data_IF_099033915151
#
_entry.id   IF_099033915151
#
_cell.length_a   1.000
_cell.length_b   1.000
_cell.length_c   1.000
_cell.angle_alpha   90.00
_cell.angle_beta   90.00
_cell.angle_gamma   90.00
#
_symmetry.space_group_name_H-M   'P 1'
#
loop_
_entity.id
_entity.type
_entity.pdbx_description
1 polymer ?
#
# COMPACT_ATOMS: atom_id res chain seq x y z
N UNK A 1 -9.36 53.48 19.14
CA UNK A 1 -8.83 52.33 19.37
C UNK A 1 -9.96 51.61 19.44
N UNK A 2 -10.76 51.21 20.07
CA UNK A 2 -12.29 50.11 19.85
C UNK A 2 -12.38 49.65 18.04
N UNK A 3 -11.97 50.47 17.37
CA UNK A 3 -12.33 49.72 16.17
C UNK A 3 -11.65 48.73 15.66
N UNK A 4 -10.27 48.85 16.29
CA UNK A 4 -9.01 47.97 15.31
C UNK A 4 -9.34 46.78 16.30
N UNK A 5 -9.04 46.82 17.23
CA UNK A 5 -9.47 45.21 18.18
C UNK A 5 -10.68 44.20 17.25
N UNK A 6 -11.65 45.24 16.88
CA UNK A 6 -12.74 44.70 16.56
C UNK A 6 -12.12 43.22 14.89
N UNK A 7 -11.32 44.61 14.20
CA UNK A 7 -10.76 43.50 12.77
C UNK A 7 -10.09 42.44 12.73
N UNK A 8 -9.40 42.60 13.98
CA UNK A 8 -8.14 41.60 14.21
C UNK A 8 -8.33 40.36 14.99
N UNK A 9 -10.12 40.13 15.42
CA UNK A 9 -10.67 39.24 15.86
C UNK A 9 -11.16 38.36 14.79
N UNK A 10 -12.02 39.43 13.80
CA UNK A 10 -12.52 38.85 13.04
C UNK A 10 -11.70 37.73 11.75
N UNK A 11 -10.50 38.22 11.41
CA UNK A 11 -9.77 37.96 10.78
C UNK A 11 -9.08 36.28 11.23
N UNK A 12 -8.63 36.30 12.72
CA UNK A 12 -8.18 35.42 13.65
C UNK A 12 -9.69 34.19 13.68
N UNK A 13 -10.76 34.22 13.38
CA UNK A 13 -11.77 33.76 13.43
C UNK A 13 -12.29 33.05 12.12
N UNK A 14 -11.30 33.64 10.78
CA UNK A 14 -11.77 32.78 9.83
C UNK A 14 -10.65 31.53 9.77
N UNK A 15 -9.77 31.74 10.26
CA UNK A 15 -8.58 30.25 10.10
C UNK A 15 -9.14 29.27 11.50
N UNK A 16 -9.30 29.76 12.37
CA UNK A 16 -9.56 28.40 12.81
C UNK A 16 -10.90 27.26 12.44
N UNK A 17 -12.14 27.97 11.11
CA UNK A 17 -12.61 27.22 10.70
C UNK A 17 -12.12 25.87 9.64
N UNK A 18 -11.06 26.14 9.05
CA UNK A 18 -10.46 25.37 7.95
C UNK A 18 -9.86 23.82 8.09
N UNK A 19 -9.74 23.87 9.51
CA UNK A 19 -9.24 22.58 10.07
C UNK A 19 -10.11 21.32 10.65
N UNK A 20 -11.89 21.55 10.66
CA UNK A 20 -12.62 20.64 10.60
C UNK A 20 -12.80 19.88 9.85
N UNK A 21 -13.03 20.53 8.55
CA UNK A 21 -13.09 19.25 7.28
C UNK A 21 -12.40 18.54 6.54
N UNK A 22 -10.47 18.80 7.53
CA UNK A 22 -9.62 17.40 6.97
C UNK A 22 -9.69 16.11 7.83
N UNK A 23 -9.75 17.07 8.82
CA UNK A 23 -9.57 15.80 9.61
C UNK A 23 -11.00 14.39 10.08
N UNK A 24 -12.16 15.32 9.44
CA UNK A 24 -13.74 14.26 9.24
C UNK A 24 -13.16 13.74 7.51
N UNK A 25 -12.27 14.12 6.93
CA UNK A 25 -12.08 13.49 5.56
C UNK A 25 -11.17 12.59 5.71
N UNK A 26 -10.20 12.85 6.45
CA UNK A 26 -9.46 12.00 6.86
C UNK A 26 -10.33 10.43 7.67
N UNK A 27 -10.97 10.76 8.51
CA UNK A 27 -11.29 9.42 9.04
C UNK A 27 -12.21 8.86 8.29
N UNK A 28 -13.33 9.69 7.61
CA UNK A 28 -14.49 8.50 6.38
C UNK A 28 -13.21 7.74 5.82
N UNK A 29 -12.51 8.20 5.07
CA UNK A 29 -11.12 7.74 3.88
C UNK A 29 -10.66 6.69 4.47
N UNK A 30 -10.33 6.07 5.99
CA UNK A 30 -9.55 5.83 6.73
C UNK A 30 -10.67 3.92 6.85
N UNK A 31 -11.94 5.06 7.29
CA UNK A 31 -13.17 3.82 6.83
C UNK A 31 -13.62 2.80 5.96
N UNK A 32 -12.61 3.26 4.56
CA UNK A 32 -13.22 2.69 3.49
C UNK A 32 -12.42 2.45 2.75
N UNK A 33 -11.28 2.14 3.45
CA UNK A 33 -9.94 1.38 3.06
C UNK A 33 -9.81 -0.09 2.77
N UNK A 34 -10.36 0.32 0.87
CA UNK A 34 -10.30 -1.36 0.71
C UNK A 34 -8.94 -2.36 -0.08
N UNK A 35 -8.22 -1.79 0.16
CA UNK A 35 -6.67 -2.47 0.61
C UNK A 35 -5.55 -1.19 1.05
N UNK A 36 -4.83 -2.03 1.79
CA UNK A 36 -4.02 -1.19 2.46
C UNK A 36 -2.36 -2.68 2.89
N UNK A 37 -1.53 -1.95 1.90
CA UNK A 37 -0.24 -3.08 2.08
C UNK A 37 0.45 -2.09 2.89
N UNK A 38 1.11 -2.80 4.39
CA UNK A 38 1.47 -2.40 5.49
C UNK A 38 2.84 -2.59 5.30
N UNK A 39 3.47 -3.56 4.84
CA UNK A 39 4.99 -4.13 5.08
C UNK A 39 5.60 -4.86 3.50
N UNK A 40 6.59 -4.25 3.33
CA UNK A 40 7.14 -4.78 2.17
C UNK A 40 8.47 -5.55 2.74
N UNK A 41 8.92 -6.79 2.51
CA UNK A 41 10.11 -7.78 2.59
C UNK A 41 10.29 -8.09 0.91
N UNK A 42 11.86 -7.94 0.40
CA UNK A 42 12.62 -7.96 -0.15
C UNK A 42 13.46 -9.13 -0.24
N UNK A 43 14.35 -9.47 -1.19
CA UNK A 43 15.66 -10.82 -0.81
C UNK A 43 15.77 -11.07 -2.01
N UNK A 44 17.26 -10.85 -2.40
CA UNK A 44 17.81 -11.36 -4.01
C UNK A 44 18.88 -12.20 -3.34
N UNK A 45 19.24 -13.41 -4.83
CA UNK A 45 20.47 -13.54 -5.04
C UNK A 45 20.42 -13.95 -6.37
N UNK A 46 21.84 -14.41 -6.46
CA UNK A 46 22.42 -14.62 -8.19
C UNK A 46 21.06 -15.54 -9.01
N UNK A 47 19.97 -16.26 -8.68
CA UNK A 47 18.96 -16.75 -9.20
C UNK A 47 17.72 -16.33 -9.11
N UNK A 48 17.11 -15.64 -7.55
CA UNK A 48 16.08 -15.50 -7.37
C UNK A 48 16.11 -14.20 -6.88
N UNK A 49 14.70 -12.96 -7.45
CA UNK A 49 14.47 -12.29 -6.65
C UNK A 49 13.26 -12.92 -5.80
N UNK A 50 13.09 -12.71 -3.96
CA UNK A 50 11.69 -12.53 -3.60
C UNK A 50 11.18 -11.03 -3.22
N UNK A 51 9.66 -11.36 -3.69
CA UNK A 51 9.14 -9.84 -2.94
C UNK A 51 7.84 -10.40 -1.81
N UNK A 52 7.99 -10.10 -1.21
CA UNK A 52 6.84 -10.39 -0.30
C UNK A 52 5.69 -9.29 0.07
N UNK A 53 4.90 -8.74 -0.30
CA UNK A 53 3.75 -7.85 0.77
C UNK A 53 2.41 -8.26 1.52
N UNK A 54 2.30 -7.67 2.56
CA UNK A 54 1.49 -7.70 3.58
C UNK A 54 0.66 -6.93 3.47
N UNK A 55 -0.87 -7.04 4.12
CA UNK A 55 -1.63 -5.98 4.96
C UNK A 55 -3.06 -6.75 4.85
N UNK A 56 -3.84 -5.63 4.30
CA UNK A 56 -5.28 -5.39 4.35
C UNK A 56 -5.67 -5.43 3.11
N UNK A 57 -6.97 -6.27 2.72
CA UNK A 57 -7.51 -6.31 1.38
C UNK A 57 -8.91 -6.97 1.58
N UNK A 58 -10.24 -6.09 0.65
CA UNK A 58 -11.66 -6.68 0.65
C UNK A 58 -11.36 -8.08 0.16
N UNK A 59 -12.25 -8.60 0.78
CA UNK A 59 -12.70 -10.36 0.84
C UNK A 59 -12.92 -10.54 -0.74
N UNK A 60 -14.00 -9.64 -1.55
CA UNK A 60 -14.17 -9.36 -3.00
C UNK A 60 -13.44 -8.25 -3.46
N UNK A 61 -12.82 -8.44 -4.02
CA UNK A 61 -11.66 -7.22 -4.45
C UNK A 61 -12.30 -7.06 -5.85
N UNK A 62 -13.19 -5.46 -5.95
CA UNK A 62 -14.06 -5.04 -6.83
C UNK A 62 -13.82 -3.23 -7.03
N UNK A 63 -13.20 -2.83 -7.72
CA UNK A 63 -13.11 -1.88 -7.57
C UNK A 63 -14.69 -0.83 -8.07
N UNK A 64 -14.93 -0.42 -7.19
CA UNK A 64 -16.49 -0.08 -7.48
C UNK A 64 -16.90 0.87 -7.04
N UNK A 65 -16.11 1.57 -6.07
CA UNK A 65 -16.43 2.66 -4.88
C UNK A 65 -16.77 2.24 -3.88
N UNK A 66 -17.09 0.94 -3.49
CA UNK A 66 -17.42 0.53 -1.45
C UNK A 66 -17.27 0.18 -1.84
N UNK A 67 -16.65 -0.10 -0.54
CA UNK A 67 -15.81 -0.39 0.50
C UNK A 67 -16.52 -2.06 0.83
N UNK A 68 -16.36 -3.35 1.39
CA UNK A 68 -16.47 -4.20 2.12
C UNK A 68 -15.74 -4.67 2.97
N UNK A 69 -15.91 -5.99 3.71
CA UNK A 69 -15.27 -6.68 4.44
C UNK A 69 -13.68 -7.17 4.70
N UNK A 70 -12.60 -6.50 5.00
CA UNK A 70 -11.11 -6.57 4.85
C UNK A 70 -10.74 -7.94 5.52
N UNK A 71 -10.28 -8.44 4.84
CA UNK A 71 -9.41 -9.94 5.03
C UNK A 71 -7.98 -9.49 5.00
N UNK A 72 -7.04 -10.12 5.81
CA UNK A 72 -5.71 -10.49 6.01
C UNK A 72 -4.91 -10.64 4.35
N UNK A 73 -4.15 -10.54 3.46
CA UNK A 73 -3.10 -10.72 3.27
C UNK A 73 -1.84 -10.86 2.89
N UNK A 74 -1.54 -11.85 2.08
CA UNK A 74 0.18 -11.72 2.15
C UNK A 74 0.67 -12.46 1.44
N UNK A 75 1.09 -11.91 0.47
CA UNK A 75 1.40 -12.29 -1.59
C UNK A 75 2.86 -12.38 -1.14
N UNK A 76 3.54 -13.52 -1.14
CA UNK A 76 4.86 -13.92 -1.83
C UNK A 76 5.26 -14.17 -3.30
N UNK A 77 6.12 -13.13 -3.96
CA UNK A 77 6.14 -12.95 -5.71
C UNK A 77 8.09 -13.75 -5.88
N UNK A 78 7.55 -14.95 -6.80
CA UNK A 78 9.32 -15.11 -6.87
C UNK A 78 9.52 -14.79 -8.07
N UNK A 79 10.90 -14.37 -8.64
CA UNK A 79 11.05 -13.89 -9.92
C UNK A 79 12.45 -14.57 -10.29
N UNK A 80 12.13 -15.00 -11.29
CA UNK A 80 13.27 -16.59 -11.26
C UNK A 80 14.62 -15.41 -12.31
N UNK A 81 15.38 -15.46 -12.06
CA UNK A 81 16.61 -14.73 -12.78
C UNK A 81 17.38 -15.65 -14.00
N UNK A 82 17.41 -16.63 -13.59
CA UNK A 82 17.84 -17.55 -14.76
C UNK A 82 17.25 -17.91 -15.88
N UNK A 83 17.79 -18.05 -16.96
CA UNK A 83 16.82 -18.40 -18.63
C UNK A 83 16.68 -20.63 -17.85
N UNK A 84 15.85 -20.06 -17.40
CA UNK A 84 15.36 -21.37 -17.02
C UNK A 84 13.55 -21.73 -17.08
N UNK A 85 12.90 -22.87 -17.27
CA UNK A 85 11.65 -22.62 -17.58
C UNK A 85 11.16 -23.54 -15.96
N UNK A 86 10.44 -23.58 -14.99
CA UNK A 86 10.07 -23.98 -13.70
C UNK A 86 8.60 -24.48 -13.66
N UNK A 87 8.45 -25.90 -14.01
CA UNK A 87 6.90 -26.32 -13.83
C UNK A 87 6.69 -26.81 -12.11
N UNK A 88 5.92 -26.65 -11.48
CA UNK A 88 5.03 -27.25 -10.41
C UNK A 88 5.93 -26.41 -9.18
N UNK A 89 6.47 -25.65 -9.48
CA UNK A 89 7.48 -25.18 -7.96
C UNK A 89 6.22 -24.68 -7.01
N UNK A 90 6.87 -25.13 -6.04
CA UNK A 90 6.85 -24.70 -4.32
C UNK A 90 7.29 -23.83 -3.57
N UNK A 91 7.13 -23.49 -2.88
CA UNK A 91 7.58 -22.81 -1.41
C UNK A 91 7.22 -22.90 -0.26
N UNK A 92 8.40 -22.35 0.55
CA UNK A 92 8.36 -22.62 1.79
C UNK A 92 8.93 -20.89 2.24
N UNK A 93 7.97 -20.78 3.12
CA UNK A 93 8.42 -19.00 3.76
C UNK A 93 8.62 -19.65 5.34
N UNK A 94 9.38 -19.09 5.97
CA UNK A 94 10.04 -19.63 7.49
C UNK A 94 9.73 -18.37 7.70
N UNK A 95 8.58 -17.50 9.41
CA UNK A 95 8.87 -16.47 9.93
C UNK A 95 8.81 -16.92 10.76
N UNK A 96 10.52 -16.48 11.85
CA UNK A 96 11.13 -16.97 12.74
C UNK A 96 10.54 -18.74 13.25
N UNK A 97 9.90 -19.23 13.86
CA UNK A 97 9.42 -20.40 13.92
C UNK A 97 8.61 -20.83 12.82
N UNK A 98 7.51 -20.20 12.79
CA UNK A 98 6.33 -20.66 11.93
C UNK A 98 6.89 -20.86 10.48
N UNK A 99 6.03 -21.96 9.82
CA UNK A 99 6.44 -22.43 8.65
C UNK A 99 5.30 -22.31 7.81
N UNK A 100 4.93 -21.48 6.75
CA UNK A 100 4.07 -21.88 6.04
C UNK A 100 4.47 -22.45 4.11
N UNK A 101 3.89 -23.03 3.55
CA UNK A 101 4.32 -23.48 2.59
C UNK A 101 3.21 -24.13 2.11
N UNK A 102 3.18 -24.58 0.16
CA UNK A 102 2.04 -24.51 -0.76
C UNK A 102 2.61 -24.70 -2.42
N UNK A 103 2.24 -24.39 -3.36
CA UNK A 103 2.35 -24.62 -4.53
C UNK A 103 2.32 -23.24 -4.71
N UNK A 104 3.42 -22.22 -5.88
CA UNK A 104 3.40 -21.18 -6.55
C UNK A 104 2.06 -21.38 -7.96
N UNK A 105 1.74 -20.12 -8.29
CA UNK A 105 0.92 -20.07 -9.71
C UNK A 105 1.70 -19.48 -10.21
N UNK A 106 1.73 -19.27 -11.61
CA UNK A 106 3.04 -18.69 -12.42
C UNK A 106 1.69 -17.36 -13.01
N UNK A 107 2.00 -16.23 -12.51
CA UNK A 107 1.63 -15.25 -13.06
C UNK A 107 1.88 -14.99 -14.45
N UNK A 108 0.04 -15.01 -15.09
CA UNK A 108 0.27 -14.67 -16.48
C UNK A 108 0.81 -13.67 -17.50
N UNK A 109 1.06 -12.60 -16.43
CA UNK A 109 1.11 -11.46 -17.25
C UNK A 109 3.02 -11.00 -17.24
N UNK A 110 3.65 -11.72 -16.33
CA UNK A 110 5.21 -11.61 -16.00
C UNK A 110 5.43 -12.98 -15.62
N UNK A 111 7.00 -13.24 -15.51
CA UNK A 111 7.32 -14.70 -15.77
C UNK A 111 7.45 -14.97 -14.02
N UNK A 112 6.56 -14.02 -13.49
CA UNK A 112 7.09 -14.27 -11.86
C UNK A 112 5.73 -15.34 -11.34
N UNK A 113 5.85 -16.18 -10.38
CA UNK A 113 5.21 -17.51 -9.53
C UNK A 113 4.96 -16.63 -7.95
N UNK A 114 3.68 -16.98 -7.91
CA UNK A 114 3.52 -16.32 -6.61
C UNK A 114 2.42 -17.23 -5.79
N UNK A 115 2.19 -16.78 -4.42
CA UNK A 115 0.74 -17.73 -3.23
C UNK A 115 0.58 -16.52 -2.45
N UNK A 116 -0.66 -16.53 -2.43
CA UNK A 116 -1.35 -15.35 -1.40
C UNK A 116 -1.23 -16.42 -0.12
N UNK A 117 -0.75 -16.04 0.75
CA UNK A 117 -0.50 -17.05 2.21
C UNK A 117 -1.65 -16.91 3.21
N UNK A 118 -2.15 -15.67 2.83
CA UNK A 118 -3.93 -15.04 3.19
C UNK A 118 -3.43 -14.85 4.84
N UNK A 119 -2.25 -14.45 5.05
CA UNK A 119 -2.02 -13.52 6.27
C UNK A 119 -0.79 -12.55 6.08
N UNK A 120 -1.09 -12.03 6.93
CA UNK A 120 -0.08 -10.57 7.21
C UNK A 120 0.82 -10.82 8.33
N UNK A 121 1.96 -10.59 7.36
CA UNK A 121 3.46 -10.87 7.84
C UNK A 121 3.65 -9.72 8.02
N UNK A 122 3.65 -9.05 9.39
CA UNK A 122 4.38 -8.25 9.67
C UNK A 122 5.37 -8.36 10.99
N UNK A 123 5.98 -8.69 11.37
CA UNK A 123 7.61 -9.06 12.52
C UNK A 123 8.74 -8.36 12.15
N UNK A 124 9.19 -8.41 13.34
CA UNK A 124 10.86 -8.20 13.96
C UNK A 124 11.68 -9.46 13.85
N UNK A 125 10.96 -11.00 13.47
CA UNK A 125 11.86 -12.06 13.20
C UNK A 125 12.02 -12.38 12.15
N UNK A 126 13.58 -13.20 11.58
CA UNK A 126 13.70 -13.40 10.53
C UNK A 126 12.58 -13.71 9.89
N UNK A 127 12.81 -13.38 8.40
CA UNK A 127 12.25 -13.45 7.10
C UNK A 127 12.93 -14.71 6.05
N UNK A 128 12.38 -16.11 5.83
CA UNK A 128 13.32 -16.70 4.79
C UNK A 128 12.62 -16.95 3.71
N UNK A 129 12.49 -16.98 2.62
CA UNK A 129 11.78 -17.63 1.73
C UNK A 129 12.82 -18.51 0.87
N UNK A 130 12.27 -19.74 0.28
CA UNK A 130 12.64 -20.91 -0.29
C UNK A 130 11.89 -21.03 -1.73
N UNK A 131 12.14 -21.55 -2.72
CA UNK A 131 11.18 -22.35 -3.93
C UNK A 131 11.83 -24.04 -4.16
N UNK A 132 11.57 -24.51 -4.70
CA UNK A 132 11.80 -25.71 -4.84
C UNK A 132 11.01 -26.19 -6.03
N UNK A 133 11.33 -26.69 -7.24
CA UNK A 133 11.35 -26.95 -8.37
C UNK A 133 11.82 -27.88 -8.99
N UNK A 134 11.78 -29.13 -8.81
CA UNK A 134 12.78 -30.21 -9.00
C UNK A 134 14.15 -30.50 -8.38
N UNK A 135 14.98 -29.87 -9.33
CA UNK A 135 16.23 -29.82 -9.03
C UNK A 135 17.19 -28.18 -8.50
N UNK A 136 15.74 -27.08 -9.27
CA UNK A 136 16.26 -25.53 -9.06
C UNK A 136 15.62 -25.62 -7.08
N UNK A 137 16.79 -25.11 -6.91
CA UNK A 137 16.14 -25.39 -5.26
C UNK A 137 17.03 -23.61 -4.54
N UNK A 138 16.11 -22.88 -4.13
CA UNK A 138 17.06 -21.44 -4.33
C UNK A 138 16.11 -21.37 -2.73
N UNK A 139 17.31 -20.25 -2.09
CA UNK A 139 16.41 -19.65 -1.26
C UNK A 139 17.19 -18.12 -0.63
N UNK A 140 16.62 -17.15 -0.31
CA UNK A 140 16.92 -16.13 0.46
C UNK A 140 16.38 -15.81 1.93
N UNK A 141 17.23 -14.94 2.90
CA UNK A 141 16.40 -14.54 3.52
C UNK A 141 15.76 -12.62 2.98
N UNK A 142 15.07 -12.43 3.46
CA UNK A 142 13.72 -11.14 3.57
C UNK A 142 14.03 -10.24 4.45
N UNK A 143 14.38 -9.47 4.09
CA UNK A 143 14.97 -7.68 4.88
C UNK A 143 13.47 -6.80 3.99
N UNK A 144 12.62 -6.68 5.56
CA UNK A 144 11.67 -5.44 5.32
C UNK A 144 11.96 -4.40 5.40
N UNK A 145 12.51 -3.68 3.54
CA UNK A 145 12.29 -2.49 3.55
C UNK A 145 11.24 -1.31 4.24
N UNK A 146 9.91 -1.41 4.47
CA UNK A 146 9.23 -0.42 5.27
C UNK A 146 9.81 0.34 6.75
N UNK A 147 10.58 -0.41 7.58
CA UNK A 147 10.80 -0.40 8.64
C UNK A 147 11.83 0.77 8.75
N UNK A 148 12.80 0.98 7.42
CA UNK A 148 13.46 1.87 7.19
C UNK A 148 12.52 3.34 6.60
N UNK A 149 11.47 3.40 6.71
CA UNK A 149 10.57 4.70 6.50
C UNK A 149 10.15 5.55 7.34
N UNK A 150 10.10 6.37 7.06
CA UNK A 150 9.31 7.38 7.67
C UNK A 150 7.97 7.92 7.66
N UNK A 151 7.40 7.19 6.68
CA UNK A 151 5.78 6.88 5.78
C UNK A 151 5.45 5.81 6.01
N UNK A 152 4.53 5.72 6.81
CA UNK A 152 3.87 4.14 7.24
C UNK A 152 2.35 4.35 6.18
N UNK A 153 1.57 3.58 5.99
CA UNK A 153 0.57 3.15 5.83
C UNK A 153 -0.53 4.54 5.80
N UNK A 154 -0.35 4.53 7.14
CA UNK A 154 -1.65 5.48 7.83
C UNK A 154 -0.82 7.03 7.75
N UNK A 155 0.00 7.29 7.51
CA UNK A 155 0.50 8.63 7.52
C UNK A 155 0.45 9.03 5.94
N UNK A 156 0.77 8.14 4.99
CA UNK A 156 0.71 8.33 3.62
C UNK A 156 -0.64 8.38 2.92
N UNK A 157 -1.68 7.91 4.14
CA UNK A 157 -3.25 8.02 3.57
C UNK A 157 -3.40 9.47 4.26
N UNK A 158 -2.93 9.68 5.65
CA UNK A 158 -2.75 11.86 5.69
C UNK A 158 -2.27 12.60 5.14
N UNK A 159 -0.93 12.43 4.28
CA UNK A 159 -0.35 13.09 3.04
C UNK A 159 -1.59 13.32 2.17
N UNK A 160 -1.81 12.09 1.42
CA UNK A 160 -2.61 11.79 0.55
C UNK A 160 -4.03 12.93 0.40
N UNK A 161 -4.41 12.94 1.36
CA UNK A 161 -6.02 13.36 1.74
C UNK A 161 -5.83 14.75 2.23
N UNK A 162 -4.39 15.84 2.69
CA UNK A 162 -3.69 16.89 2.64
C UNK A 162 -3.66 17.13 1.54
N UNK A 163 -3.16 16.82 0.80
CA UNK A 163 -2.53 16.98 -0.95
C UNK A 163 -3.85 17.00 -1.97
N UNK A 164 -5.16 16.03 -1.26
CA UNK A 164 -6.42 16.18 -2.36
C UNK A 164 -7.32 16.59 -2.00
N UNK A 165 -7.31 17.48 -0.59
CA UNK A 165 -8.17 17.69 0.12
C UNK A 165 -9.70 18.84 0.03
N UNK A 166 -8.99 19.36 -1.58
CA UNK A 166 -10.57 19.99 -2.35
C UNK A 166 -11.42 18.86 -3.23
N UNK A 167 -10.44 18.43 -3.97
CA UNK A 167 -11.04 17.75 -4.91
C UNK A 167 -11.90 16.08 -3.52
N UNK A 168 -11.54 15.86 -2.76
CA UNK A 168 -11.90 15.09 -1.86
C UNK A 168 -13.16 15.05 -1.25
N UNK A 169 -13.29 16.41 -1.08
CA UNK A 169 -14.66 16.79 -0.75
C UNK A 169 -15.71 16.33 -1.70
N UNK A 170 -15.71 16.44 -3.12
CA UNK A 170 -16.58 16.05 -3.75
C UNK A 170 -17.20 14.04 -3.12
N UNK A 171 -16.29 13.98 -2.55
CA UNK A 171 -16.25 11.98 -1.93
C UNK A 171 -17.22 12.21 -0.72
N UNK A 172 -17.46 13.28 -0.56
CA UNK A 172 -18.19 13.34 1.04
C UNK A 172 -19.62 13.86 0.71
N UNK A 173 -20.48 12.72 0.87
CA UNK A 173 -22.14 13.39 1.07
C UNK A 173 -22.80 12.78 2.14
N UNK A 174 -23.56 13.77 2.86
CA UNK A 174 -24.03 13.47 4.12
C UNK A 174 -23.50 12.49 4.83
N UNK A 175 -22.31 13.06 5.59
CA UNK A 175 -21.52 12.53 5.79
C UNK A 175 -20.56 11.22 5.73
N UNK A 176 -20.67 10.76 5.04
CA UNK A 176 -20.32 9.29 4.47
C UNK A 176 -19.32 9.77 3.06
N UNK A 177 -18.20 8.57 3.34
CA UNK A 177 -17.33 8.70 2.22
C UNK A 177 -17.85 7.89 0.91
N UNK A 178 -18.19 8.23 -0.17
CA UNK A 178 -18.76 8.17 -1.44
C UNK A 178 -17.93 6.97 -2.08
N UNK A 179 -16.98 6.58 -1.96
CA UNK A 179 -15.67 6.01 -2.44
C UNK A 179 -14.93 4.99 -1.74
N UNK A 180 -13.81 4.57 -2.42
CA UNK A 180 -13.13 3.41 -1.79
C UNK A 180 -11.56 4.02 -1.96
N UNK A 181 -10.25 3.66 -0.78
CA UNK A 181 -9.49 4.20 -0.70
C UNK A 181 -8.57 2.83 -1.21
N UNK A 182 -7.23 2.81 -1.85
CA UNK A 182 -6.38 2.07 -2.05
C UNK A 182 -5.06 2.61 -1.34
N UNK A 183 -4.29 2.04 -0.39
CA UNK A 183 -2.76 2.28 -0.18
C UNK A 183 -2.18 1.34 -0.41
N UNK A 184 -1.33 1.44 -1.64
CA UNK A 184 -0.25 0.34 -2.14
C UNK A 184 1.23 1.05 -2.37
N UNK A 185 1.91 0.32 -2.29
CA UNK A 185 3.20 0.24 -2.45
C UNK A 185 4.05 -0.35 -3.96
N UNK A 186 4.56 0.43 -4.55
CA UNK A 186 4.89 0.71 -5.90
C UNK A 186 6.56 0.83 -5.89
N UNK A 187 6.59 0.16 -7.09
CA UNK A 187 8.12 0.22 -7.29
C UNK A 187 8.59 0.89 -8.72
N UNK A 188 9.26 1.68 -8.79
CA UNK A 188 9.84 2.09 -10.05
C UNK A 188 10.82 1.02 -10.85
N UNK A 189 10.35 0.56 -12.09
CA UNK A 189 11.34 -0.44 -12.79
C UNK A 189 12.19 -0.18 -13.58
N UNK A 190 12.23 0.95 -13.63
CA UNK A 190 14.05 1.54 -14.27
C UNK A 190 14.57 2.01 -13.26
N UNK A 191 14.13 1.90 -11.41
CA UNK A 191 15.56 2.15 -10.79
C UNK A 191 15.05 1.63 -9.66
N UNK A 192 15.87 0.36 -9.81
CA UNK A 192 16.33 -0.52 -9.00
C UNK A 192 15.92 -0.19 -7.12
N UNK A 193 15.16 -1.17 -6.72
CA UNK A 193 15.16 -0.50 -4.82
C UNK A 193 14.60 0.67 -4.73
N UNK A 194 13.73 1.40 -5.65
CA UNK A 194 13.04 2.61 -5.42
C UNK A 194 11.90 2.19 -5.20
N UNK A 195 10.98 2.89 -4.06
CA UNK A 195 9.72 2.41 -3.69
C UNK A 195 8.93 3.83 -3.10
N UNK A 196 7.55 3.50 -3.68
CA UNK A 196 6.67 4.55 -3.20
C UNK A 196 5.44 3.88 -2.69
N UNK A 197 5.27 5.37 -1.73
CA UNK A 197 3.94 4.94 -1.72
C UNK A 197 2.74 5.59 -2.91
N UNK A 198 1.77 4.77 -2.99
CA UNK A 198 0.98 5.02 -4.04
C UNK A 198 -0.55 4.87 -3.23
N UNK A 199 -1.08 6.23 -3.12
CA UNK A 199 -2.28 6.25 -2.39
C UNK A 199 -3.50 6.79 -3.41
N UNK A 200 -4.54 6.28 -3.63
CA UNK A 200 -5.30 5.87 -4.76
C UNK A 200 -7.28 6.71 -4.16
N UNK A 201 -8.16 6.90 -4.26
CA UNK A 201 -9.25 7.23 -4.11
C UNK A 201 -10.12 6.96 -5.30
N UNK A 202 -11.16 5.73 -5.16
CA UNK A 202 -12.25 5.59 -6.21
C UNK A 202 -13.74 5.70 -6.09
N UNK A 203 -13.98 7.13 -6.38
CA UNK A 203 -15.08 7.46 -6.31
C UNK A 203 -16.45 6.79 -7.22
N UNK A 204 -17.53 6.77 -6.61
CA UNK A 204 -18.73 6.10 -7.14
C UNK A 204 -19.37 6.56 -8.10
N UNK A 205 -18.73 8.10 -8.15
CA UNK A 205 -19.26 8.52 -9.70
C UNK A 205 -17.91 8.08 -11.03
N UNK A 206 -17.35 6.84 -10.56
CA UNK A 206 -15.65 6.44 -11.31
C UNK A 206 -14.50 7.88 -11.46
N UNK A 207 -14.90 8.98 -10.35
CA UNK A 207 -13.88 9.41 -10.30
C UNK A 207 -12.29 9.16 -9.68
N UNK A 208 -11.05 9.28 -10.56
CA UNK A 208 -10.25 9.21 -10.03
C UNK A 208 -9.25 9.45 -9.25
N UNK A 209 -8.93 10.06 -8.01
CA UNK A 209 -7.78 10.38 -7.58
C UNK A 209 -6.11 9.58 -7.30
N UNK A 210 -5.03 10.35 -7.24
CA UNK A 210 -4.00 9.36 -6.76
C UNK A 210 -2.53 9.99 -6.49
N UNK A 211 -2.24 9.94 -5.73
CA UNK A 211 -0.81 10.46 -5.04
C UNK A 211 -0.09 9.69 -4.89
N UNK A 212 1.28 9.57 -5.31
CA UNK A 212 2.70 9.23 -5.51
C UNK A 212 3.21 9.97 -3.90
N UNK A 213 4.04 9.35 -3.26
CA UNK A 213 4.62 9.96 -1.89
C UNK A 213 5.66 9.17 -1.72
N UNK A 214 7.02 9.89 -1.55
CA UNK A 214 8.17 9.46 -1.07
C UNK A 214 8.32 9.43 0.11
N UNK A 215 8.94 7.72 0.28
CA UNK A 215 8.28 7.24 1.96
C UNK A 215 9.28 7.70 2.55
N UNK A 216 10.75 8.25 2.81
CA UNK A 216 11.95 8.98 3.34
C UNK A 216 11.55 10.16 3.48
N UNK A 217 11.16 10.93 2.54
CA UNK A 217 11.21 12.99 2.48
C UNK A 217 9.45 12.86 2.89
N UNK A 218 8.46 12.20 2.26
CA UNK A 218 7.31 12.44 3.11
C UNK A 218 6.96 12.96 1.78
N UNK A 219 7.73 13.70 0.79
CA UNK A 219 7.39 14.65 -0.17
C UNK A 219 6.28 13.59 -1.20
N UNK A 220 5.30 14.65 -1.99
CA UNK A 220 4.54 14.33 -2.60
C UNK A 220 5.13 14.73 -3.99
N UNK A 221 5.63 13.25 -4.86
CA UNK A 221 6.13 13.45 -6.21
C UNK A 221 5.02 13.62 -7.43
N UNK A 222 4.26 13.21 -7.31
CA UNK A 222 2.72 13.44 -8.04
C UNK A 222 1.76 13.24 -7.76
N UNK A 223 0.55 13.90 -8.32
CA UNK A 223 -0.56 13.55 -7.68
C UNK A 223 -1.47 13.76 -8.98
N UNK A 224 -2.48 13.13 -9.64
CA UNK A 224 -3.33 12.89 -10.48
C UNK A 224 -4.85 13.02 -10.35
N UNK A 225 -5.77 13.63 -10.72
CA UNK A 225 -7.08 13.87 -10.75
C UNK A 225 -7.65 13.39 -12.27
N UNK A 226 -8.53 13.03 -12.20
CA UNK A 226 -9.26 12.06 -13.42
C UNK A 226 -10.94 11.70 -13.34
#
# INVERSE_FOLDING_TARGET
MKKICVLIISVFCLILMCGCGYNNIVLLASENVAECREVMYVGSNQHIKVNMISGMRERNYVVNGYCTEGIEFGVITFTILDDIEIDNANYVLTVGTTRYDGLLERNPYDLTYMCDIKKNINTSEVVTAKIIAGEFVESVELVNITNNWNVNSDNALKIAVAQLSKQLKSFVDNGEFKGECYIKIVSDDEINDVYYWYVSFVGRDNTKLAVIIDPISNEVLSSKSV
#
